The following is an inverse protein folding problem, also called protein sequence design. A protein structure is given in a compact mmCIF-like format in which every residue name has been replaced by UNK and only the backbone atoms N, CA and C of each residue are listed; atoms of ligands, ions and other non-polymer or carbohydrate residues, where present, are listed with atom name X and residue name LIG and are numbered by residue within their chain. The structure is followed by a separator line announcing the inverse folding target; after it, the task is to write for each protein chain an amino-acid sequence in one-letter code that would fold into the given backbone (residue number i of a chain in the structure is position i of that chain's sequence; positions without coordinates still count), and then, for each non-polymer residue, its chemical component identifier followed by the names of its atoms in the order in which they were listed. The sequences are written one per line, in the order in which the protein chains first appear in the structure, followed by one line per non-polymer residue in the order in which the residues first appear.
data_IF_622506533468
#
_entry.id   IF_622506533468
#
_cell.length_a   1.000
_cell.length_b   1.000
_cell.length_c   1.000
_cell.angle_alpha   90.00
_cell.angle_beta   90.00
_cell.angle_gamma   90.00
#
_symmetry.space_group_name_H-M   'P 1'
#
loop_
_entity.id
_entity.type
_entity.pdbx_description
1 polymer ?
#
# COMPACT_ATOMS: atom_id res chain seq x y z
N UNK A 1 16.81 -14.58 -7.78
CA UNK A 1 15.33 -14.27 -7.49
C UNK A 1 15.00 -12.94 -7.44
N UNK A 2 15.82 -11.70 -6.62
CA UNK A 2 15.71 -10.48 -5.87
C UNK A 2 15.99 -9.87 -7.85
N UNK A 3 16.32 -10.14 -8.82
CA UNK A 3 15.91 -9.67 -10.37
C UNK A 3 14.56 -9.76 -10.89
N UNK A 4 14.15 -10.63 -10.44
CA UNK A 4 12.53 -10.96 -10.91
C UNK A 4 11.44 -10.35 -9.55
N UNK A 5 12.19 -9.59 -8.54
CA UNK A 5 11.02 -8.55 -7.60
C UNK A 5 10.48 -9.24 -6.76
N UNK A 6 10.98 -10.65 -6.26
CA UNK A 6 10.72 -11.43 -5.21
C UNK A 6 11.22 -10.60 -4.01
N UNK A 7 10.54 -10.07 -3.31
CA UNK A 7 10.73 -10.03 -1.46
C UNK A 7 11.27 -10.90 -0.85
N UNK A 8 12.78 -10.29 0.03
CA UNK A 8 13.35 -11.50 0.35
C UNK A 8 12.45 -12.10 1.70
N UNK A 9 11.57 -12.20 2.08
CA UNK A 9 10.17 -13.08 2.53
C UNK A 9 10.25 -14.42 1.82
N UNK A 10 9.97 -13.57 0.13
CA UNK A 10 8.88 -14.63 -0.63
C UNK A 10 10.69 -15.70 -0.90
N UNK A 11 11.70 -14.69 -1.09
CA UNK A 11 12.73 -15.64 -1.50
C UNK A 11 12.97 -16.80 -0.22
N UNK A 12 13.05 -16.58 0.90
CA UNK A 12 13.54 -17.55 2.17
C UNK A 12 12.49 -18.66 2.17
N UNK A 13 11.45 -18.23 1.88
CA UNK A 13 10.00 -19.18 1.13
C UNK A 13 10.64 -19.84 0.52
N UNK A 14 10.46 -19.90 -0.74
CA UNK A 14 11.01 -20.21 -2.29
C UNK A 14 12.26 -21.12 -1.56
N UNK A 15 13.40 -20.39 -1.47
CA UNK A 15 14.58 -21.45 -0.77
C UNK A 15 14.05 -22.74 0.14
N UNK A 16 12.92 -22.51 1.09
CA UNK A 16 12.96 -24.01 1.60
C UNK A 16 12.69 -25.01 0.89
N UNK A 17 11.81 -25.08 -0.05
CA UNK A 17 11.00 -25.71 -1.04
C UNK A 17 11.79 -26.14 -2.50
N UNK A 18 12.74 -25.49 -2.42
CA UNK A 18 14.25 -26.19 -3.27
C UNK A 18 14.82 -27.01 -3.19
N UNK A 19 15.17 -27.98 -3.56
CA UNK A 19 16.46 -29.00 -2.98
C UNK A 19 17.78 -28.50 -3.60
N UNK A 20 18.31 -27.83 -2.91
CA UNK A 20 19.71 -26.81 -3.21
C UNK A 20 20.51 -27.93 -2.32
N UNK A 21 21.52 -28.65 -2.72
CA UNK A 21 22.82 -29.67 -1.96
C UNK A 21 22.99 -29.00 -0.87
N UNK A 22 23.75 -27.42 -1.54
CA UNK A 22 24.46 -26.68 -0.81
C UNK A 22 24.04 -25.92 0.15
N UNK A 23 22.54 -26.37 0.40
CA UNK A 23 21.65 -25.28 1.19
C UNK A 23 20.89 -26.08 2.34
N UNK A 24 20.88 -27.75 1.95
CA UNK A 24 19.94 -28.84 2.85
C UNK A 24 20.11 -28.51 4.11
N UNK A 25 20.97 -27.86 4.93
CA UNK A 25 20.95 -27.89 6.05
C UNK A 25 21.24 -26.26 6.67
N UNK A 26 20.97 -25.92 6.26
CA UNK A 26 21.00 -24.42 6.22
C UNK A 26 20.16 -23.41 6.29
N UNK A 27 19.50 -22.77 7.06
CA UNK A 27 18.45 -21.99 7.41
C UNK A 27 18.76 -20.13 7.00
N UNK A 28 17.89 -20.42 5.81
CA UNK A 28 18.59 -18.83 5.07
C UNK A 28 16.85 -18.25 5.45
N UNK A 29 16.75 -17.07 6.33
CA UNK A 29 15.63 -16.25 6.38
C UNK A 29 15.84 -15.03 5.23
N UNK A 30 14.87 -13.79 5.76
CA UNK A 30 15.17 -12.53 5.23
C UNK A 30 15.95 -12.11 5.67
N UNK A 31 16.40 -11.67 7.42
CA UNK A 31 17.46 -11.75 7.83
C UNK A 31 18.80 -11.88 7.35
N UNK A 32 18.83 -12.89 6.92
CA UNK A 32 20.12 -13.58 6.49
C UNK A 32 20.26 -12.98 4.91
N UNK A 33 19.17 -12.84 3.98
CA UNK A 33 19.25 -12.28 2.77
C UNK A 33 19.39 -10.67 3.03
N UNK A 34 18.97 -10.08 3.78
CA UNK A 34 19.74 -8.62 3.76
C UNK A 34 20.86 -8.26 4.29
N UNK A 35 21.49 -8.98 5.43
CA UNK A 35 22.73 -9.12 5.63
C UNK A 35 23.62 -9.54 4.89
N UNK A 36 23.47 -10.28 3.96
CA UNK A 36 24.47 -10.63 2.85
C UNK A 36 24.29 -9.85 1.64
N UNK A 37 23.21 -8.63 1.53
CA UNK A 37 23.07 -7.72 0.27
C UNK A 37 23.98 -6.78 1.27
N UNK A 38 23.73 -6.34 2.50
CA UNK A 38 24.19 -5.26 3.21
C UNK A 38 25.95 -5.22 3.79
N UNK A 39 26.11 -6.27 3.59
CA UNK A 39 27.39 -6.71 3.89
C UNK A 39 28.45 -6.88 2.30
N UNK A 40 27.74 -6.96 1.42
CA UNK A 40 28.85 -6.44 0.02
C UNK A 40 29.56 -5.19 0.42
N UNK A 41 30.39 -5.08 -0.56
CA UNK A 41 30.46 -3.65 -0.98
C UNK A 41 30.23 -3.06 -1.37
N UNK A 42 30.26 -1.57 -1.53
CA UNK A 42 29.91 -0.56 -2.36
C UNK A 42 30.27 -0.56 -3.65
N UNK A 43 29.05 -0.76 -4.89
CA UNK A 43 29.45 -1.01 -5.64
C UNK A 43 28.51 -1.48 -6.64
N UNK A 44 28.53 -1.31 -7.75
CA UNK A 44 26.94 -1.47 -9.02
C UNK A 44 26.23 -2.70 -9.09
N UNK A 45 26.88 -3.82 -8.31
CA UNK A 45 26.15 -5.35 -8.09
C UNK A 45 25.16 -4.82 -6.48
N UNK A 46 26.12 -4.60 -5.49
CA UNK A 46 25.30 -3.81 -4.26
C UNK A 46 24.15 -2.95 -4.86
N UNK A 47 24.01 -1.56 -5.53
CA UNK A 47 22.73 -0.79 -5.58
C UNK A 47 22.01 -1.64 -6.97
N UNK A 48 22.59 -2.35 -7.60
CA UNK A 48 21.38 -3.36 -8.59
C UNK A 48 20.65 -4.13 -7.69
N UNK A 49 21.39 -4.89 -6.47
CA UNK A 49 20.76 -5.81 -5.31
C UNK A 49 19.34 -4.48 -4.60
N UNK A 50 19.95 -3.76 -4.22
CA UNK A 50 19.29 -3.00 -3.30
C UNK A 50 17.78 -2.15 -3.63
N UNK A 51 18.25 -1.94 -5.17
CA UNK A 51 17.36 -1.38 -6.39
C UNK A 51 16.05 -2.14 -6.30
N UNK A 52 16.65 -4.22 -6.15
CA UNK A 52 15.42 -5.16 -6.43
C UNK A 52 15.01 -5.18 -5.00
N UNK A 53 14.88 -4.50 -4.11
CA UNK A 53 14.34 -4.82 -2.68
C UNK A 53 13.79 -3.93 -2.75
N UNK A 54 11.86 -4.42 -2.08
CA UNK A 54 11.15 -3.71 -1.70
C UNK A 54 10.92 -2.34 -0.54
N UNK A 55 11.98 -2.58 0.24
CA UNK A 55 12.55 -2.10 1.34
C UNK A 55 13.88 -1.75 0.92
N UNK A 56 14.35 -0.91 0.15
CA UNK A 56 15.18 -0.77 0.26
C UNK A 56 15.97 0.54 1.11
N UNK A 57 16.74 0.10 2.21
CA UNK A 57 17.21 1.85 3.23
C UNK A 57 18.08 2.41 2.62
N UNK A 58 17.37 3.14 1.78
CA UNK A 58 18.47 4.29 0.94
C UNK A 58 18.28 5.83 2.29
N UNK A 59 19.45 5.48 2.41
CA UNK A 59 19.81 6.59 3.47
C UNK A 59 18.41 7.62 4.12
N UNK A 60 18.40 7.52 5.43
CA UNK A 60 16.99 8.33 6.04
C UNK A 60 17.52 9.64 5.84
N UNK A 61 16.84 10.00 4.83
CA UNK A 61 17.06 11.94 4.23
C UNK A 61 16.54 12.47 5.36
N UNK A 62 17.15 13.44 6.37
CA UNK A 62 16.80 14.26 7.23
C UNK A 62 15.45 15.03 6.90
N UNK A 63 14.30 14.71 7.43
CA UNK A 63 13.30 15.55 7.49
C UNK A 63 13.66 16.95 8.17
N UNK A 64 13.73 18.16 7.80
CA UNK A 64 13.70 19.06 8.47
C UNK A 64 12.48 19.39 8.67
N UNK A 65 12.54 19.68 10.39
CA UNK A 65 11.11 19.29 10.91
C UNK A 65 10.43 21.03 10.93
N UNK A 66 9.52 21.33 9.82
CA UNK A 66 8.81 22.33 9.71
C UNK A 66 7.34 21.73 10.64
N UNK A 67 6.37 22.85 10.98
CA UNK A 67 5.45 22.81 11.63
C UNK A 67 4.54 22.35 10.67
N UNK A 68 3.83 21.10 10.99
CA UNK A 68 2.99 20.91 10.16
C UNK A 68 1.65 21.51 9.44
N UNK A 69 2.02 22.11 8.43
CA UNK A 69 0.99 23.61 8.21
C UNK A 69 -0.24 22.63 6.97
N UNK A 70 -0.25 21.33 7.02
CA UNK A 70 -1.41 20.73 6.23
C UNK A 70 -2.88 20.31 7.65
N UNK A 71 -3.93 21.36 6.50
CA UNK A 71 -5.12 21.82 7.43
C UNK A 71 -6.01 20.40 7.55
N UNK A 72 -6.44 20.05 8.90
CA UNK A 72 -6.84 19.06 9.47
C UNK A 72 -8.55 19.01 9.10
N UNK A 73 -8.13 17.51 8.53
CA UNK A 73 -9.87 16.94 8.39
C UNK A 73 -10.75 17.20 9.34
N UNK A 74 -11.82 18.04 9.39
CA UNK A 74 -12.49 18.25 10.35
C UNK A 74 -13.59 17.05 10.75
N UNK A 75 -13.90 16.95 11.83
CA UNK A 75 -14.73 16.01 12.41
C UNK A 75 -14.05 14.34 12.28
N UNK A 76 -12.42 14.14 12.53
CA UNK A 76 -12.52 13.02 11.63
C UNK A 76 -13.01 11.63 13.13
N UNK A 77 -13.16 10.69 12.32
CA UNK A 77 -12.95 9.45 13.26
C UNK A 77 -11.86 8.69 13.52
N UNK A 78 -11.69 8.24 14.36
CA UNK A 78 -10.36 8.33 14.70
C UNK A 78 -10.19 6.47 14.87
N UNK A 79 -8.99 6.16 14.31
CA UNK A 79 -8.89 4.51 14.56
C UNK A 79 -9.02 3.58 15.36
N UNK A 80 -9.08 4.55 16.64
CA UNK A 80 -9.35 3.69 17.63
C UNK A 80 -10.61 2.95 18.39
N UNK A 81 -11.67 4.22 17.35
CA UNK A 81 -13.11 3.53 17.35
C UNK A 81 -13.15 2.39 16.20
N UNK A 82 -12.51 2.13 15.82
CA UNK A 82 -12.73 1.27 14.54
C UNK A 82 -12.80 -0.29 15.31
N UNK A 83 -13.72 -1.08 14.65
CA UNK A 83 -14.35 -2.38 15.57
C UNK A 83 -12.84 -3.35 15.52
N UNK A 84 -13.13 -4.35 16.76
CA UNK A 84 -11.81 -4.59 17.01
C UNK A 84 -11.64 -5.85 16.02
N UNK A 85 -12.50 -6.59 15.23
CA UNK A 85 -13.23 -7.16 14.14
C UNK A 85 -12.05 -7.22 13.14
N UNK A 86 -12.25 -5.80 12.64
CA UNK A 86 -10.72 -5.31 11.20
C UNK A 86 -9.49 -5.74 11.86
N UNK A 87 -8.83 -6.03 13.03
CA UNK A 87 -7.68 -6.11 13.22
C UNK A 87 -7.29 -7.67 12.90
N UNK A 88 -8.25 -8.36 13.07
CA UNK A 88 -8.41 -10.10 12.80
C UNK A 88 -8.50 -10.70 11.39
N UNK A 89 -8.82 -9.22 10.62
CA UNK A 89 -9.04 -9.55 9.63
C UNK A 89 -9.38 -11.00 9.07
N UNK A 90 -10.55 -11.50 9.56
CA UNK A 90 -11.23 -12.32 9.23
C UNK A 90 -12.77 -12.37 8.78
N UNK A 91 -13.28 -10.89 8.56
CA UNK A 91 -14.70 -10.30 8.07
C UNK A 91 -14.27 -10.08 7.02
N UNK A 92 -14.93 -10.15 5.36
CA UNK A 92 -14.81 -9.43 4.50
C UNK A 92 -15.10 -8.07 4.54
N UNK A 93 -14.73 -7.34 3.75
CA UNK A 93 -15.16 -5.69 3.94
C UNK A 93 -14.80 -4.26 4.46
N UNK A 94 -13.36 -5.38 4.91
CA UNK A 94 -12.65 -4.16 5.93
C UNK A 94 -11.11 -3.37 4.67
N UNK A 95 -11.38 -2.38 4.80
CA UNK A 95 -10.53 -1.77 3.73
C UNK A 95 -9.28 -0.53 4.17
N UNK A 96 -8.41 -0.95 3.38
CA UNK A 96 -7.12 -0.01 4.09
C UNK A 96 -7.32 1.04 2.71
N UNK A 97 -7.27 2.28 2.53
CA UNK A 97 -6.91 2.99 1.40
C UNK A 97 -6.00 4.62 1.65
N UNK A 98 -5.59 5.05 0.23
CA UNK A 98 -4.36 5.44 -0.19
C UNK A 98 -4.35 6.24 -1.24
N UNK A 99 -3.73 7.10 -1.61
CA UNK A 99 -3.66 8.06 -2.85
C UNK A 99 -1.30 7.68 -2.82
N UNK A 100 -1.91 7.13 -4.16
CA UNK A 100 -0.24 6.97 -4.74
C UNK A 100 -0.38 8.64 -5.77
N UNK A 101 0.35 9.77 -5.45
CA UNK A 101 0.92 10.54 -6.41
C UNK A 101 1.82 10.12 -7.09
N UNK A 102 1.60 10.35 -8.71
CA UNK A 102 2.52 10.05 -9.59
C UNK A 102 3.94 11.61 -9.51
N UNK A 103 4.58 11.20 -10.87
CA UNK A 103 5.87 12.34 -10.76
C UNK A 103 5.65 13.68 -10.97
N UNK A 104 5.84 14.56 -10.09
CA UNK A 104 5.66 16.10 -10.06
C UNK A 104 4.25 16.41 -9.90
N UNK A 105 3.13 15.33 -9.15
CA UNK A 105 2.08 15.20 -8.79
C UNK A 105 1.11 15.33 -9.87
N UNK A 106 1.32 14.44 -11.30
CA UNK A 106 0.93 15.28 -13.07
C UNK A 106 -0.59 13.91 -12.75
N UNK A 107 -0.32 12.92 -11.76
CA UNK A 107 -1.35 11.91 -11.91
C UNK A 107 -1.32 11.09 -10.33
N UNK A 108 -2.50 10.89 -10.02
CA UNK A 108 -2.78 10.00 -8.82
C UNK A 108 -3.43 8.90 -8.93
N UNK A 109 -3.48 7.68 -8.27
CA UNK A 109 -4.12 6.70 -8.44
C UNK A 109 -4.62 6.74 -6.62
N UNK A 110 -5.80 6.21 -6.50
CA UNK A 110 -5.83 5.44 -5.00
C UNK A 110 -6.21 3.98 -5.08
N UNK A 111 -5.63 3.66 -4.19
CA UNK A 111 -5.21 2.01 -3.75
C UNK A 111 -6.51 1.58 -2.47
N UNK A 112 -7.44 0.93 -2.94
CA UNK A 112 -8.24 0.15 -1.86
C UNK A 112 -7.95 -1.08 -1.91
N UNK A 113 -7.01 -1.94 -0.40
CA UNK A 113 -7.03 -3.33 0.15
C UNK A 113 -7.70 -3.60 1.04
N UNK A 114 -8.45 -5.10 0.45
CA UNK A 114 -9.80 -6.21 1.26
C UNK A 114 -8.98 -6.53 2.05
N UNK A 115 -8.73 -6.16 3.45
CA UNK A 115 -7.59 -6.82 4.71
C UNK A 115 -8.13 -8.66 4.65
N UNK A 116 -8.98 -9.19 4.75
CA UNK A 116 -9.36 -10.76 4.74
C UNK A 116 -8.39 -11.36 3.38
N UNK A 117 -8.86 -11.00 2.58
CA UNK A 117 -8.72 -11.65 0.66
C UNK A 117 -7.27 -11.22 0.43
N UNK A 118 -7.31 -9.70 0.63
CA UNK A 118 -6.02 -8.92 0.11
C UNK A 118 -6.36 -8.39 -1.50
N UNK A 119 -7.72 -8.66 -1.81
CA UNK A 119 -7.80 -8.10 -2.78
C UNK A 119 -7.66 -6.54 -3.16
N UNK A 120 -7.36 -6.13 -4.27
CA UNK A 120 -6.61 -4.67 -4.63
C UNK A 120 -7.46 -4.06 -5.31
N UNK A 121 -7.81 -2.60 -5.23
CA UNK A 121 -8.21 -1.89 -6.75
C UNK A 121 -7.55 -0.51 -6.75
N UNK A 122 -7.23 -0.88 -7.59
CA UNK A 122 -6.78 0.57 -8.73
C UNK A 122 -7.47 1.71 -8.99
N UNK A 123 -7.35 2.65 -8.34
CA UNK A 123 -8.56 3.49 -9.26
C UNK A 123 -7.70 4.67 -9.57
N UNK A 124 -7.92 5.16 -10.75
CA UNK A 124 -7.37 6.22 -11.73
C UNK A 124 -8.10 7.33 -11.13
N UNK A 125 -7.31 8.50 -10.57
CA UNK A 125 -7.94 9.78 -10.23
C UNK A 125 -8.10 10.73 -10.83
N UNK A 126 -8.75 11.96 -11.01
CA UNK A 126 -8.22 12.97 -12.46
C UNK A 126 -7.42 13.97 -11.03
N UNK A 127 -6.73 14.03 -10.48
CA UNK A 127 -5.90 14.95 -9.43
C UNK A 127 -5.80 14.07 -8.24
N UNK A 128 -5.40 14.81 -7.32
CA UNK A 128 -5.15 14.62 -5.67
C UNK A 128 -6.05 15.36 -5.09
N UNK A 129 -6.97 16.20 -5.02
CA UNK A 129 -8.16 16.60 -4.56
C UNK A 129 -9.05 15.79 -3.84
N UNK A 130 -9.84 16.61 -2.89
CA UNK A 130 -10.90 15.90 -1.97
C UNK A 130 -12.08 15.48 -3.02
N UNK A 131 -12.45 16.10 -3.76
CA UNK A 131 -13.53 16.02 -5.16
C UNK A 131 -12.94 14.71 -5.94
N UNK A 132 -11.55 14.54 -6.47
CA UNK A 132 -11.64 13.79 -6.99
C UNK A 132 -10.75 12.05 -6.41
N UNK A 133 -10.78 12.73 -5.61
CA UNK A 133 -10.81 11.14 -4.48
C UNK A 133 -12.16 10.55 -3.85
N UNK A 134 -13.10 11.60 -3.61
CA UNK A 134 -14.64 11.28 -3.55
C UNK A 134 -14.73 10.54 -4.74
N UNK A 135 -14.95 10.83 -5.66
CA UNK A 135 -15.86 10.66 -7.28
C UNK A 135 -15.22 9.58 -7.51
N UNK A 136 -13.72 8.92 -7.39
CA UNK A 136 -12.77 7.74 -7.57
C UNK A 136 -13.11 6.68 -6.71
N UNK A 137 -13.07 7.08 -5.15
CA UNK A 137 -13.45 6.18 -4.04
C UNK A 137 -14.79 5.59 -4.30
N UNK A 138 -16.10 6.57 -4.26
CA UNK A 138 -17.16 6.50 -4.62
C UNK A 138 -17.64 5.45 -5.79
N UNK A 139 -17.16 6.00 -6.87
CA UNK A 139 -17.43 4.79 -7.89
C UNK A 139 -16.78 3.78 -7.84
N UNK A 140 -15.47 3.28 -7.14
CA UNK A 140 -15.10 1.95 -6.83
C UNK A 140 -15.40 0.94 -5.92
N UNK A 141 -15.91 1.81 -5.07
CA UNK A 141 -16.86 1.01 -3.42
C UNK A 141 -18.57 0.43 -4.04
N UNK A 142 -19.12 1.43 -5.10
CA UNK A 142 -20.14 1.56 -6.18
C UNK A 142 -20.31 0.06 -6.73
N UNK A 143 -18.93 -0.53 -7.01
CA UNK A 143 -18.96 -1.72 -7.67
C UNK A 143 -18.88 -3.20 -6.81
N UNK A 144 -18.39 -2.79 -5.86
CA UNK A 144 -18.99 -3.99 -4.29
C UNK A 144 -20.08 -4.34 -3.75
N UNK A 145 -20.42 -5.20 -3.29
CA UNK A 145 -21.54 -5.48 -2.64
C UNK A 145 -22.03 -4.75 -1.40
N UNK A 146 -22.89 -4.44 -1.26
CA UNK A 146 -23.27 -3.34 0.09
C UNK A 146 -22.34 -4.20 1.57
N UNK A 147 -22.89 -5.36 1.68
CA UNK A 147 -21.81 -6.05 2.49
C UNK A 147 -20.41 -5.82 2.76
N UNK A 148 -20.56 -6.23 1.61
CA UNK A 148 -18.30 -5.74 1.75
C UNK A 148 -17.86 -4.15 1.62
N UNK A 149 -18.82 -3.26 2.11
CA UNK A 149 -18.78 -2.16 2.61
C UNK A 149 -18.61 -1.51 3.72
N UNK A 150 -17.67 -2.35 4.74
CA UNK A 150 -18.28 -1.99 6.03
C UNK A 150 -17.18 -1.01 6.45
N UNK A 151 -15.99 -1.30 6.44
CA UNK A 151 -15.10 0.01 7.12
C UNK A 151 -13.87 0.32 6.10
N UNK A 152 -13.69 1.47 6.39
CA UNK A 152 -12.56 1.76 5.68
C UNK A 152 -11.28 2.73 6.42
N UNK A 153 -9.94 2.61 6.58
CA UNK A 153 -9.15 3.15 7.07
C UNK A 153 -8.44 3.83 6.31
N UNK A 154 -7.99 5.02 6.51
CA UNK A 154 -7.21 5.86 5.57
C UNK A 154 -6.19 7.24 6.64
N UNK A 155 -5.22 7.17 5.80
CA UNK A 155 -4.45 8.47 6.72
C UNK A 155 -5.07 9.69 6.91
N UNK A 156 -4.05 10.65 7.48
CA UNK A 156 -5.17 12.08 7.64
C UNK A 156 -4.73 13.10 5.91
N UNK A 157 -4.82 12.68 5.16
CA UNK A 157 -4.69 12.81 3.91
C UNK A 157 -5.61 13.96 3.55
N UNK A 158 -5.23 15.57 3.05
CA UNK A 158 -5.91 16.37 2.53
C UNK A 158 -7.57 15.81 1.44
N UNK A 159 -6.99 14.92 0.91
CA UNK A 159 -7.85 14.08 -0.55
C UNK A 159 -9.29 13.37 0.20
N UNK A 160 -9.21 13.13 1.27
CA UNK A 160 -9.73 12.60 2.73
C UNK A 160 -11.03 13.71 3.20
N UNK A 161 -10.32 15.27 2.73
CA UNK A 161 -11.85 16.25 3.51
C UNK A 161 -12.83 16.00 2.93
N UNK A 162 -13.69 15.27 1.94
CA UNK A 162 -14.88 15.29 1.61
C UNK A 162 -15.42 13.86 2.32
N UNK A 163 -14.49 13.07 3.36
CA UNK A 163 -15.08 11.47 3.56
C UNK A 163 -16.37 11.15 4.27
N UNK A 164 -17.08 12.31 5.00
CA UNK A 164 -18.43 12.18 5.20
C UNK A 164 -19.40 11.86 3.78
N UNK A 165 -19.02 12.31 2.90
CA UNK A 165 -19.94 12.44 2.08
C UNK A 165 -19.61 10.81 0.76
N UNK A 166 -18.42 10.11 1.51
CA UNK A 166 -18.06 8.70 1.17
C UNK A 166 -18.90 8.01 1.77
N UNK A 167 -18.97 8.40 3.00
CA UNK A 167 -19.46 7.61 4.08
C UNK A 167 -21.16 7.37 3.79
N UNK A 168 -21.35 9.09 3.66
CA UNK A 168 -23.13 8.44 3.60
C UNK A 168 -23.29 8.38 1.98
N UNK A 169 -23.05 8.35 1.08
CA UNK A 169 -23.06 8.08 -0.42
C UNK A 169 -23.07 6.00 -0.96
N UNK A 170 -21.98 5.50 0.06
CA UNK A 170 -21.40 4.28 -0.23
C UNK A 170 -21.76 3.51 0.84
N UNK A 171 -22.00 3.54 2.36
CA UNK A 171 -22.35 3.19 3.41
C UNK A 171 -21.28 3.00 4.10
N UNK A 172 -20.04 3.22 3.45
CA UNK A 172 -18.70 2.55 4.37
C UNK A 172 -18.22 3.71 5.78
N UNK A 173 -17.96 3.09 6.75
CA UNK A 173 -17.35 3.89 8.18
C UNK A 173 -16.11 3.80 8.09
N UNK A 174 -15.68 5.79 7.89
CA UNK A 174 -14.01 5.79 7.95
C UNK A 174 -13.37 6.05 8.93
N UNK A 175 -12.72 5.39 8.63
CA UNK A 175 -11.34 5.60 10.18
C UNK A 175 -10.08 6.33 9.92
N UNK A 176 -9.77 6.80 10.66
CA UNK A 176 -8.43 7.95 10.19
C UNK A 176 -7.26 7.90 10.94
N UNK A 177 -6.25 7.35 10.60
CA UNK A 177 -5.12 7.17 11.54
C UNK A 177 -4.42 7.76 11.90
N UNK A 178 -3.32 7.75 13.08
CA UNK A 178 -2.65 8.89 13.91
C UNK A 178 -1.71 9.39 12.95
N UNK A 179 -1.47 10.52 13.63
CA UNK A 179 -0.18 11.08 12.79
C UNK A 179 1.53 10.50 13.04
N UNK A 180 1.99 10.34 11.87
CA UNK A 180 3.22 9.75 11.91
C UNK A 180 2.71 8.26 12.38
N UNK A 181 2.07 7.69 12.38
CA UNK A 181 1.48 6.45 12.44
C UNK A 181 1.38 5.12 11.13
N UNK A 182 2.18 4.81 10.27
CA UNK A 182 2.01 4.06 9.11
C UNK A 182 1.92 2.77 9.31
N UNK A 183 2.29 2.41 10.34
CA UNK A 183 1.90 0.74 10.70
C UNK A 183 0.58 0.76 10.45
N UNK A 184 -0.14 1.77 11.01
CA UNK A 184 -1.80 1.52 11.15
C UNK A 184 -2.33 1.21 9.91
N UNK A 185 -1.60 1.60 8.42
CA UNK A 185 -2.24 0.66 7.74
C UNK A 185 -1.45 0.08 6.72
N UNK A 186 -0.50 -1.01 8.04
CA UNK A 186 0.39 -2.20 6.83
C UNK A 186 0.12 -2.86 5.49
N UNK A 187 -1.49 -3.03 5.57
CA UNK A 187 -1.52 -3.72 3.61
C UNK A 187 -1.35 -2.86 2.58
N UNK A 188 -1.52 -1.55 2.82
CA UNK A 188 -1.49 -0.70 1.84
C UNK A 188 0.11 -0.07 1.86
N UNK A 189 0.58 0.21 3.10
CA UNK A 189 2.44 0.28 2.58
C UNK A 189 2.90 -1.05 2.36
N UNK A 190 2.51 -2.28 2.10
CA UNK A 190 3.06 -3.66 1.44
C UNK A 190 2.53 -3.54 0.00
N UNK A 191 1.27 -2.90 -0.56
CA UNK A 191 0.63 -3.23 -1.67
C UNK A 191 1.48 -1.72 -2.67
N UNK A 192 1.31 -0.54 -1.86
CA UNK A 192 1.66 0.41 -2.47
C UNK A 192 3.69 0.20 -2.70
N UNK A 193 3.81 -0.44 -1.79
CA UNK A 193 5.39 -0.43 -1.98
C UNK A 193 5.46 -1.66 -3.46
N UNK A 194 4.83 -2.85 -3.50
CA UNK A 194 4.51 -3.68 -4.50
C UNK A 194 4.08 -3.03 -6.30
N UNK A 195 3.04 -1.96 -5.99
CA UNK A 195 2.89 -1.13 -7.22
C UNK A 195 4.00 -0.02 -7.75
N UNK A 196 4.64 0.61 -6.96
CA UNK A 196 5.69 1.05 -7.59
C UNK A 196 7.09 0.60 -7.64
N UNK A 197 7.12 -0.64 -7.77
CA UNK A 197 8.23 -1.67 -7.97
C UNK A 197 7.51 -2.06 -9.51
N UNK A 198 6.35 -2.84 -9.52
CA UNK A 198 6.08 -2.91 -10.70
C UNK A 198 5.51 -1.51 -12.05
N UNK A 199 4.84 -0.89 -11.28
CA UNK A 199 5.03 0.47 -12.14
C UNK A 199 6.24 1.42 -12.38
N UNK A 200 6.92 1.10 -12.66
CA UNK A 200 7.94 2.35 -13.17
C UNK A 200 7.23 3.46 -13.11
N UNK A 201 8.36 4.55 -12.70
CA UNK A 201 7.94 5.89 -13.16
C UNK A 201 7.45 6.36 -14.91
N UNK A 202 8.04 5.57 -15.75
CA UNK A 202 7.39 5.57 -17.18
C UNK A 202 6.36 5.02 -17.85
N UNK A 203 5.86 3.38 -17.03
CA UNK A 203 4.83 2.59 -17.03
C UNK A 203 3.63 3.56 -17.04
N UNK A 204 2.90 4.26 -17.90
CA UNK A 204 1.65 4.82 -17.46
C UNK A 204 0.82 3.65 -17.00
N UNK A 205 0.27 3.87 -16.20
CA UNK A 205 -1.16 3.06 -15.28
C UNK A 205 -1.53 3.34 -16.52
N UNK A 206 -2.24 2.23 -17.10
CA UNK A 206 -3.22 2.04 -18.30
C UNK A 206 -4.31 1.31 -17.77
N UNK A 207 -5.53 1.39 -17.62
CA UNK A 207 -6.96 1.00 -17.10
C UNK A 207 -7.07 -0.34 -17.35
N UNK A 208 -6.79 -1.21 -16.68
CA UNK A 208 -7.22 -2.95 -16.84
C UNK A 208 -8.71 -2.66 -16.98
N UNK A 209 -9.45 -2.60 -17.36
CA UNK A 209 -11.03 -3.14 -17.34
C UNK A 209 -11.05 -4.45 -16.94
N UNK A 210 -11.78 -5.30 -16.36
CA UNK A 210 -11.83 -6.74 -16.54
C UNK A 210 -12.25 -7.19 -17.30
N UNK A 211 -11.86 -8.14 -18.47
CA UNK A 211 -12.08 -8.94 -19.24
C UNK A 211 -13.27 -9.43 -18.80
N UNK A 212 -14.50 -9.21 -19.62
CA UNK A 212 -15.63 -10.36 -19.25
C UNK A 212 -15.48 -11.66 -19.84
N UNK A 213 -15.46 -12.36 -19.20
CA UNK A 213 -15.61 -14.26 -19.26
C UNK A 213 -16.94 -14.14 -19.51
N UNK A 214 -17.32 -14.59 -21.13
CA UNK A 214 -18.47 -15.18 -21.66
C UNK A 214 -18.58 -16.68 -21.19
#
# INVERSE_FOLDING_TARGET
MLKKYLSPEQIAGQLKTMDIPSLRDAYVCKETIYTAIYALPVGQLRHELIHCLRHGRSQRKPRIGGVDRRGQIPERVSIHLRPPEVDKRVIPGHWEGDLIKGKGNASAVGTLVELTSGYVMLVKMNGATATAAEEGFSAALNRMLLSLRKTMTYDQGKEMARYAEITQNMGVDIYFCDPHSPWQRGANENINGLIRQHFTKENRLVSAQPSRAG
#
